data_IF_992804167875
#
_entry.id   IF_992804167875
#
_cell.length_a   1.000
_cell.length_b   1.000
_cell.length_c   1.000
_cell.angle_alpha   90.00
_cell.angle_beta   90.00
_cell.angle_gamma   90.00
#
_symmetry.space_group_name_H-M   'P 1'
#
loop_
_entity.id
_entity.type
_entity.pdbx_description
1 polymer ?
#
# COMPACT_ATOMS: atom_id res chain seq x y z
N UNK A 1 8.90 -64.64 -17.59
CA UNK A 1 10.47 -64.70 -18.38
C UNK A 1 10.58 -63.01 -18.49
N UNK A 2 11.87 -62.86 -17.82
CA UNK A 2 11.99 -60.92 -17.39
C UNK A 2 13.49 -61.02 -17.93
N UNK A 3 13.29 -60.16 -18.83
CA UNK A 3 14.77 -58.84 -19.75
C UNK A 3 14.96 -57.60 -18.89
N UNK A 4 15.76 -57.57 -17.90
CA UNK A 4 16.32 -57.22 -17.78
C UNK A 4 17.22 -56.60 -18.29
N UNK A 5 17.60 -55.37 -18.91
CA UNK A 5 19.24 -54.70 -18.86
C UNK A 5 19.37 -53.15 -18.79
N UNK A 6 19.98 -53.22 -17.62
CA UNK A 6 20.30 -51.43 -17.42
C UNK A 6 20.90 -50.20 -17.53
N UNK A 7 21.28 -49.06 -17.50
CA UNK A 7 21.39 -48.06 -17.76
C UNK A 7 22.91 -47.60 -17.72
N UNK A 8 23.03 -46.79 -19.08
CA UNK A 8 24.69 -46.54 -19.00
C UNK A 8 24.96 -44.88 -18.72
N UNK A 9 25.74 -45.44 -17.98
CA UNK A 9 26.24 -43.90 -16.88
C UNK A 9 28.02 -43.51 -17.52
N UNK A 10 28.33 -42.57 -16.63
CA UNK A 10 28.79 -41.60 -17.74
C UNK A 10 30.92 -41.54 -16.73
N UNK A 11 32.22 -41.21 -17.63
CA UNK A 11 32.76 -41.04 -17.51
C UNK A 11 33.63 -40.56 -18.98
N UNK A 12 34.92 -39.37 -18.88
CA UNK A 12 35.03 -38.49 -18.29
C UNK A 12 36.40 -37.67 -19.17
N UNK A 13 36.81 -36.34 -18.87
CA UNK A 13 36.81 -35.68 -17.60
C UNK A 13 37.28 -34.52 -17.71
N UNK A 14 37.18 -33.55 -17.28
CA UNK A 14 37.86 -31.71 -17.14
C UNK A 14 38.69 -31.39 -17.46
N UNK A 15 38.49 -30.31 -18.34
CA UNK A 15 39.49 -28.73 -18.42
C UNK A 15 38.74 -28.06 -18.09
N UNK A 16 39.84 -27.09 -16.77
CA UNK A 16 39.52 -26.12 -16.22
C UNK A 16 40.36 -24.78 -16.95
N UNK A 17 40.03 -24.09 -17.47
CA UNK A 17 41.09 -22.50 -17.61
C UNK A 17 40.65 -21.40 -17.28
N UNK A 18 41.90 -20.67 -16.31
CA UNK A 18 41.05 -19.58 -16.03
C UNK A 18 41.43 -17.83 -16.55
N UNK A 19 40.97 -17.02 -15.90
CA UNK A 19 41.67 -15.41 -16.44
C UNK A 19 41.38 -14.61 -17.53
N UNK A 20 40.50 -13.71 -17.34
CA UNK A 20 40.46 -11.91 -17.77
C UNK A 20 41.02 -12.13 -19.97
N UNK A 21 39.80 -11.43 -19.77
CA UNK A 21 39.73 -10.78 -21.32
C UNK A 21 39.30 -9.11 -20.42
N UNK A 22 39.83 -8.81 -20.48
CA UNK A 22 39.81 -6.58 -20.24
C UNK A 22 39.01 -6.23 -21.43
N UNK A 23 38.08 -5.69 -21.99
CA UNK A 23 37.98 -5.26 -23.35
C UNK A 23 38.03 -3.19 -22.98
N UNK A 24 38.56 -2.66 -24.11
CA UNK A 24 38.46 -1.44 -23.21
C UNK A 24 37.57 -0.38 -23.78
N UNK A 25 37.08 0.13 -22.61
CA UNK A 25 36.24 1.77 -22.80
C UNK A 25 36.76 2.80 -24.13
N UNK A 26 35.45 2.87 -24.56
CA UNK A 26 35.52 3.49 -25.86
C UNK A 26 34.48 4.00 -26.10
N UNK A 27 33.88 5.16 -25.39
CA UNK A 27 32.68 5.99 -26.22
C UNK A 27 31.98 6.95 -25.75
N UNK A 28 32.49 8.42 -25.46
CA UNK A 28 32.12 9.31 -24.51
C UNK A 28 30.52 9.42 -25.27
N UNK A 29 29.75 8.95 -24.93
CA UNK A 29 28.52 9.31 -25.22
C UNK A 29 28.06 9.78 -23.56
N UNK A 30 27.36 10.79 -23.08
CA UNK A 30 26.85 11.33 -21.85
C UNK A 30 25.48 10.76 -21.60
N UNK A 31 25.70 9.29 -20.87
CA UNK A 31 24.23 8.64 -20.43
C UNK A 31 23.96 9.34 -18.84
N UNK A 32 22.96 10.28 -19.50
CA UNK A 32 22.41 10.84 -17.96
C UNK A 32 21.54 9.42 -17.57
N UNK A 33 22.12 9.02 -16.57
CA UNK A 33 21.25 7.53 -15.59
C UNK A 33 20.98 8.20 -14.30
N UNK A 34 19.60 8.98 -14.53
CA UNK A 34 19.04 9.50 -13.10
C UNK A 34 18.60 8.10 -12.50
N UNK A 35 19.60 7.83 -11.50
CA UNK A 35 19.21 7.53 -10.29
C UNK A 35 18.18 7.66 -9.45
N UNK A 36 17.12 6.61 -9.67
CA UNK A 36 16.30 6.77 -8.81
C UNK A 36 15.99 5.60 -7.79
N UNK A 37 16.26 5.97 -6.53
CA UNK A 37 16.79 5.50 -5.29
C UNK A 37 15.42 4.58 -4.97
N UNK A 38 15.21 3.43 -3.93
CA UNK A 38 14.36 2.75 -3.20
C UNK A 38 13.11 3.85 -2.62
N UNK A 39 12.09 3.54 -2.83
CA UNK A 39 10.64 3.84 -2.22
C UNK A 39 9.81 2.41 -1.87
N UNK A 40 9.95 2.25 -0.54
CA UNK A 40 9.19 0.94 0.30
C UNK A 40 7.64 1.56 0.14
N UNK A 41 7.14 0.33 -0.50
CA UNK A 41 5.36 0.59 -0.51
C UNK A 41 4.85 0.57 0.99
N UNK A 42 3.76 1.08 1.45
CA UNK A 42 2.59 1.09 2.32
C UNK A 42 1.04 0.78 1.70
N UNK A 43 0.52 0.10 1.97
CA UNK A 43 -1.03 -0.10 1.79
C UNK A 43 -1.91 0.86 1.24
N UNK A 44 -2.75 1.06 0.62
CA UNK A 44 -4.27 1.11 0.10
C UNK A 44 -5.24 1.77 0.89
N UNK A 45 -5.52 2.76 1.19
CA UNK A 45 -7.25 3.12 1.37
C UNK A 45 -7.93 4.30 1.33
N UNK A 46 -9.56 4.01 0.56
CA UNK A 46 -10.52 5.09 0.43
C UNK A 46 -10.62 5.86 -0.72
N UNK A 47 -11.55 5.96 -1.20
CA UNK A 47 -11.90 7.01 -2.63
C UNK A 47 -12.93 7.87 -1.77
N UNK A 48 -13.96 8.60 -2.36
CA UNK A 48 -13.66 9.43 -3.92
C UNK A 48 -13.59 10.58 -3.97
N UNK A 49 -13.15 11.56 -4.44
CA UNK A 49 -13.20 13.23 -4.48
C UNK A 49 -12.26 14.04 -5.34
N UNK A 50 -12.92 15.04 -6.17
CA UNK A 50 -12.51 15.13 -7.56
C UNK A 50 -11.40 16.55 -6.68
N UNK A 51 -9.90 15.72 -6.25
CA UNK A 51 -8.57 16.49 -6.27
C UNK A 51 -7.74 16.50 -7.44
N UNK A 52 -7.22 17.53 -7.56
CA UNK A 52 -6.03 17.43 -9.06
C UNK A 52 -5.01 16.12 -8.96
N UNK A 53 -4.72 15.54 -9.82
CA UNK A 53 -4.23 14.29 -9.77
C UNK A 53 -2.62 14.76 -9.70
N UNK A 54 -1.75 13.94 -9.15
CA UNK A 54 -0.14 14.46 -9.30
C UNK A 54 0.57 14.00 -10.49
N UNK A 55 1.55 15.36 -10.45
CA UNK A 55 1.80 15.75 -11.90
C UNK A 55 2.75 14.42 -12.60
N UNK A 56 3.19 13.61 -11.90
CA UNK A 56 4.08 12.42 -12.14
C UNK A 56 2.82 11.48 -13.27
N UNK A 57 1.61 11.55 -12.80
CA UNK A 57 0.51 10.31 -13.32
C UNK A 57 0.44 11.16 -14.54
N UNK A 58 -0.04 12.36 -14.77
CA UNK A 58 -0.33 12.94 -15.57
C UNK A 58 0.85 13.50 -16.86
N UNK A 59 2.20 13.26 -16.39
CA UNK A 59 3.33 13.17 -17.48
C UNK A 59 3.36 11.84 -18.03
N UNK A 60 3.20 10.33 -17.43
CA UNK A 60 3.28 9.21 -17.81
C UNK A 60 2.16 9.06 -18.74
N UNK A 61 0.75 9.73 -18.56
CA UNK A 61 -0.04 9.60 -19.25
C UNK A 61 0.10 10.38 -20.72
N UNK A 62 0.59 11.55 -20.66
CA UNK A 62 0.67 12.33 -22.04
C UNK A 62 2.10 11.41 -22.77
N UNK A 63 2.80 11.02 -21.96
CA UNK A 63 4.09 9.96 -22.57
C UNK A 63 3.61 9.01 -23.52
N UNK A 64 2.50 8.12 -22.53
CA UNK A 64 1.82 7.04 -23.42
C UNK A 64 0.70 7.59 -24.45
N UNK A 65 0.13 8.70 -24.33
CA UNK A 65 -0.49 9.71 -25.53
C UNK A 65 0.47 9.88 -26.76
N UNK A 66 1.75 9.92 -26.57
CA UNK A 66 2.95 10.16 -27.55
C UNK A 66 2.96 9.16 -28.04
N UNK A 67 3.53 8.49 -27.23
CA UNK A 67 4.34 6.85 -27.58
C UNK A 67 2.97 6.34 -28.38
N UNK A 68 1.89 6.25 -28.53
CA UNK A 68 0.65 5.60 -29.38
C UNK A 68 0.11 6.53 -30.10
N UNK A 69 0.53 8.12 -30.44
CA UNK A 69 0.41 8.59 -30.96
C UNK A 69 -1.20 9.34 -31.42
N UNK A 70 -1.69 8.89 -29.63
CA UNK A 70 -2.94 8.93 -29.36
C UNK A 70 -3.62 10.64 -29.89
N UNK A 71 -2.66 11.44 -29.92
CA UNK A 71 -3.11 13.23 -29.84
C UNK A 71 -3.01 13.58 -31.35
N UNK A 72 -2.58 12.49 -32.51
CA UNK A 72 -2.47 12.63 -33.88
C UNK A 72 -3.98 11.59 -34.42
N UNK A 73 -3.93 10.98 -33.90
CA UNK A 73 -5.59 10.06 -33.82
C UNK A 73 -6.58 11.01 -33.57
N UNK A 74 -6.74 11.78 -32.42
CA UNK A 74 -8.13 12.43 -31.95
C UNK A 74 -8.12 13.65 -32.68
N UNK A 75 -6.61 14.71 -33.07
CA UNK A 75 -6.83 15.57 -34.24
C UNK A 75 -7.26 15.25 -35.54
N UNK A 76 -6.86 13.94 -35.87
CA UNK A 76 -7.94 13.28 -37.19
C UNK A 76 -9.18 13.01 -37.23
N UNK A 77 -9.47 12.61 -35.52
CA UNK A 77 -10.72 12.45 -35.67
C UNK A 77 -11.54 13.41 -35.48
N UNK A 78 -11.19 14.61 -35.06
CA UNK A 78 -11.56 16.34 -34.79
C UNK A 78 -12.02 16.39 -36.21
N UNK A 79 -11.03 16.29 -37.08
CA UNK A 79 -11.13 17.02 -38.57
C UNK A 79 -12.32 15.98 -39.47
N UNK A 80 -12.56 14.59 -39.23
CA UNK A 80 -13.44 13.72 -39.91
C UNK A 80 -14.74 13.67 -39.31
N UNK A 81 -15.58 14.66 -39.78
CA UNK A 81 -16.67 14.56 -38.90
C UNK A 81 -17.67 13.83 -39.96
N UNK A 82 -17.38 12.22 -40.21
CA UNK A 82 -18.34 11.05 -40.58
C UNK A 82 -17.57 9.96 -40.12
N UNK A 83 -18.46 8.47 -40.08
CA UNK A 83 -17.71 7.72 -39.63
C UNK A 83 -17.90 6.84 -40.77
N UNK A 84 -16.98 5.57 -40.85
CA UNK A 84 -16.79 4.32 -40.70
C UNK A 84 -16.32 3.48 -39.83
N UNK A 85 -16.32 2.08 -40.17
CA UNK A 85 -16.47 1.11 -38.59
C UNK A 85 -14.88 0.84 -38.51
N UNK A 86 -14.37 -0.24 -37.58
CA UNK A 86 -13.02 -0.22 -37.43
C UNK A 86 -12.23 -1.68 -38.25
N UNK A 87 -11.17 -1.49 -38.74
CA UNK A 87 -10.66 -2.47 -39.08
C UNK A 87 -9.50 -2.79 -38.63
N UNK A 88 -8.91 -3.85 -38.24
CA UNK A 88 -8.65 -4.66 -37.27
C UNK A 88 -7.13 -4.98 -38.64
N UNK A 89 -6.16 -3.97 -38.91
CA UNK A 89 -5.34 -4.21 -40.17
C UNK A 89 -4.33 -3.09 -39.32
N UNK A 90 -2.79 -4.34 -39.82
CA UNK A 90 -1.66 -3.70 -39.02
C UNK A 90 -1.66 -3.43 -40.20
N UNK A 91 -2.11 -1.58 -40.32
CA UNK A 91 -1.13 -0.82 -41.45
C UNK A 91 -0.19 -0.36 -40.79
N UNK A 92 1.26 -0.30 -40.61
CA UNK A 92 1.88 0.87 -40.08
C UNK A 92 1.74 2.09 -40.78
N UNK A 93 1.36 2.99 -40.01
CA UNK A 93 1.25 4.37 -40.81
C UNK A 93 2.93 4.81 -40.94
N UNK A 94 3.10 5.44 -41.64
CA UNK A 94 4.34 6.31 -41.53
C UNK A 94 5.79 5.70 -41.34
N UNK A 95 6.71 5.13 -42.50
CA UNK A 95 7.76 5.30 -42.91
C UNK A 95 7.87 6.51 -43.07
N UNK A 96 8.57 7.46 -42.56
CA UNK A 96 9.36 8.77 -42.67
C UNK A 96 10.05 8.64 -44.08
N UNK A 97 10.07 7.87 -44.49
CA UNK A 97 11.40 7.31 -45.79
C UNK A 97 9.83 8.05 -46.96
N UNK A 98 10.05 8.05 -48.16
CA UNK A 98 9.10 8.38 -49.26
C UNK A 98 9.41 7.00 -50.24
N UNK A 99 8.20 5.88 -49.69
CA UNK A 99 8.40 5.13 -51.15
C UNK A 99 9.41 5.40 -52.45
N UNK A 100 10.58 4.71 -52.26
CA UNK A 100 11.35 4.50 -53.93
C UNK A 100 10.82 3.94 -55.10
N UNK A 101 11.55 4.55 -56.23
CA UNK A 101 10.75 3.82 -57.09
C UNK A 101 11.13 2.60 -57.62
N UNK A 102 12.43 1.96 -56.59
CA UNK A 102 12.67 0.54 -56.72
C UNK A 102 11.61 -0.23 -55.79
N UNK A 103 10.89 0.59 -54.61
CA UNK A 103 10.27 -0.27 -53.48
C UNK A 103 8.20 -0.40 -54.39
N UNK A 104 8.51 0.11 -55.65
CA UNK A 104 6.62 -0.37 -55.73
C UNK A 104 6.62 -1.83 -56.48
N UNK A 105 5.33 -2.33 -56.09
CA UNK A 105 5.18 -3.90 -56.68
C UNK A 105 5.09 -3.68 -58.08
N UNK A 106 5.59 -4.90 -58.65
CA UNK A 106 5.96 -5.37 -59.20
C UNK A 106 7.21 -4.46 -60.42
N UNK A 107 8.03 -3.88 -59.26
CA UNK A 107 9.55 -3.53 -60.15
C UNK A 107 10.52 -4.91 -60.73
N UNK A 108 10.51 -4.33 -62.26
CA UNK A 108 11.52 -5.04 -63.13
C UNK A 108 12.89 -4.63 -63.44
N UNK A 109 13.79 -4.90 -62.79
CA UNK A 109 14.67 -4.61 -62.80
C UNK A 109 15.37 -4.12 -64.22
N UNK A 110 15.59 -5.03 -65.55
CA UNK A 110 15.57 -4.85 -66.67
C UNK A 110 15.62 -3.85 -67.34
N UNK A 111 13.91 -3.31 -67.48
CA UNK A 111 13.54 -2.01 -67.76
C UNK A 111 13.76 -0.93 -67.04
N UNK A 112 13.94 -0.94 -65.63
CA UNK A 112 14.63 0.25 -64.51
C UNK A 112 15.66 0.23 -65.86
N UNK A 113 17.05 -0.52 -66.19
CA UNK A 113 17.78 -0.38 -65.91
C UNK A 113 18.18 0.20 -67.45
N UNK A 114 17.57 -0.23 -68.26
CA UNK A 114 17.18 -0.16 -70.07
C UNK A 114 16.70 1.42 -69.78
N UNK A 115 15.74 2.21 -69.41
CA UNK A 115 15.30 3.53 -69.05
C UNK A 115 16.59 4.43 -68.60
N UNK A 116 17.16 3.98 -67.34
CA UNK A 116 18.16 4.84 -66.69
C UNK A 116 19.19 4.87 -67.47
N UNK A 117 19.74 4.03 -68.30
CA UNK A 117 21.12 4.06 -69.30
C UNK A 117 20.46 4.91 -70.54
N UNK A 118 18.90 4.88 -71.33
CA UNK A 118 18.89 5.71 -71.81
C UNK A 118 18.34 7.05 -71.41
N UNK A 119 18.01 7.46 -70.52
CA UNK A 119 17.86 8.51 -69.69
C UNK A 119 18.80 9.75 -69.34
N UNK A 120 19.67 8.78 -68.79
CA UNK A 120 20.33 9.80 -67.82
C UNK A 120 22.49 9.96 -68.49
N UNK A 121 23.26 10.72 -68.36
CA UNK A 121 24.29 10.57 -68.38
C UNK A 121 24.81 9.62 -68.06
N UNK A 122 26.45 9.54 -68.51
CA UNK A 122 27.55 8.70 -67.85
C UNK A 122 27.71 9.46 -66.27
N UNK A 123 28.24 10.36 -65.93
CA UNK A 123 28.24 11.02 -64.93
C UNK A 123 27.32 10.75 -63.85
N UNK A 124 25.94 10.90 -64.25
CA UNK A 124 24.64 10.19 -63.26
C UNK A 124 24.52 9.20 -62.87
N UNK A 125 25.02 8.53 -63.77
CA UNK A 125 24.93 6.61 -63.51
C UNK A 125 26.21 6.31 -62.51
N UNK A 126 27.04 6.88 -62.42
CA UNK A 126 28.28 6.88 -61.61
C UNK A 126 28.15 7.35 -60.37
N UNK A 127 27.03 8.61 -60.36
CA UNK A 127 26.53 8.86 -59.06
C UNK A 127 25.76 8.30 -58.52
N UNK A 128 24.49 7.11 -59.34
CA UNK A 128 23.76 6.64 -58.90
C UNK A 128 23.76 5.30 -58.63
N UNK A 129 25.09 4.42 -59.13
CA UNK A 129 25.59 3.56 -58.88
C UNK A 129 26.18 3.84 -56.93
N UNK A 130 27.32 4.76 -56.88
CA UNK A 130 27.66 4.76 -55.79
C UNK A 130 26.86 5.21 -54.60
N UNK A 131 25.81 5.68 -54.82
CA UNK A 131 24.87 6.13 -54.02
C UNK A 131 24.03 4.56 -53.67
N UNK A 132 23.06 3.90 -55.05
CA UNK A 132 23.04 2.13 -54.35
C UNK A 132 23.97 1.44 -53.71
N UNK A 133 25.05 1.52 -54.02
CA UNK A 133 26.15 0.80 -53.00
C UNK A 133 26.08 0.67 -51.29
N UNK A 134 25.87 2.09 -51.27
CA UNK A 134 25.65 2.97 -50.21
C UNK A 134 24.39 2.75 -49.33
N UNK A 135 23.81 2.75 -49.93
CA UNK A 135 22.09 2.03 -49.70
C UNK A 135 22.25 0.78 -49.20
N UNK A 136 22.78 0.05 -50.42
CA UNK A 136 22.78 -1.54 -49.94
C UNK A 136 23.56 -1.86 -48.62
N UNK A 137 24.51 -1.42 -48.40
CA UNK A 137 25.86 -1.08 -47.13
C UNK A 137 24.67 -0.90 -45.77
N UNK A 138 24.08 0.73 -46.07
CA UNK A 138 23.14 0.68 -45.43
C UNK A 138 22.34 -0.06 -44.62
N UNK A 139 21.56 -0.42 -45.59
CA UNK A 139 20.23 -1.58 -45.26
C UNK A 139 20.82 -2.88 -44.76
N UNK A 140 22.07 -3.08 -45.06
CA UNK A 140 22.85 -4.58 -44.19
C UNK A 140 22.78 -4.34 -43.15
N UNK A 141 22.88 -3.20 -42.59
CA UNK A 141 23.77 -2.65 -41.49
C UNK A 141 22.62 -2.61 -40.49
N UNK A 142 21.82 -1.86 -41.02
CA UNK A 142 20.26 -1.36 -40.48
C UNK A 142 19.50 -2.85 -40.05
N UNK A 143 19.62 -4.14 -40.59
CA UNK A 143 19.00 -5.03 -41.15
C UNK A 143 19.54 -6.39 -39.75
N UNK A 144 20.97 -6.32 -39.63
CA UNK A 144 21.71 -6.68 -38.39
C UNK A 144 21.52 -5.99 -37.59
N UNK A 145 20.94 -4.67 -37.45
CA UNK A 145 21.08 -3.48 -35.94
C UNK A 145 19.42 -4.35 -35.68
N UNK A 146 18.48 -4.36 -36.48
CA UNK A 146 17.22 -4.85 -36.32
C UNK A 146 17.50 -6.48 -35.48
N UNK A 147 18.16 -7.15 -35.91
CA UNK A 147 17.98 -8.73 -35.53
C UNK A 147 18.96 -8.57 -33.98
N UNK A 148 19.64 -7.76 -34.14
CA UNK A 148 20.65 -8.07 -32.91
C UNK A 148 19.91 -7.06 -31.49
N UNK A 149 18.95 -6.11 -31.91
CA UNK A 149 18.19 -5.44 -30.95
C UNK A 149 17.03 -6.28 -30.60
N UNK A 150 16.49 -7.05 -31.24
CA UNK A 150 15.29 -8.36 -31.33
C UNK A 150 15.77 -8.81 -30.39
N UNK A 151 17.14 -9.98 -30.67
CA UNK A 151 17.47 -10.92 -29.92
C UNK A 151 18.12 -10.41 -28.50
N UNK A 152 18.44 -9.18 -28.23
CA UNK A 152 19.05 -8.47 -27.34
C UNK A 152 17.72 -8.75 -26.32
N UNK A 153 16.64 -8.50 -27.43
CA UNK A 153 15.39 -7.80 -26.42
C UNK A 153 14.33 -9.52 -25.58
N UNK A 154 14.67 -10.82 -26.34
CA UNK A 154 14.53 -11.71 -26.33
C UNK A 154 15.04 -12.21 -25.01
N UNK A 155 16.41 -12.20 -25.13
CA UNK A 155 17.37 -12.27 -24.11
C UNK A 155 17.23 -11.48 -23.11
N UNK A 156 17.09 -10.68 -22.74
CA UNK A 156 16.34 -9.45 -21.79
C UNK A 156 14.97 -10.07 -21.13
N UNK A 157 14.21 -10.33 -21.79
CA UNK A 157 12.90 -10.59 -21.52
C UNK A 157 12.53 -12.10 -20.81
N UNK A 158 13.42 -12.64 -21.30
CA UNK A 158 13.98 -14.57 -21.34
C UNK A 158 14.47 -14.58 -19.86
N UNK A 159 15.48 -13.59 -19.53
CA UNK A 159 16.52 -13.32 -18.16
C UNK A 159 15.36 -12.54 -17.47
N UNK A 160 14.76 -11.70 -17.45
CA UNK A 160 13.35 -11.18 -16.58
C UNK A 160 12.53 -12.32 -16.14
N UNK A 161 11.98 -13.15 -17.02
CA UNK A 161 11.11 -14.84 -16.40
C UNK A 161 12.06 -15.03 -15.70
N UNK A 162 13.14 -15.41 -16.10
CA UNK A 162 14.45 -16.18 -15.24
C UNK A 162 14.07 -15.89 -13.23
N UNK A 163 14.44 -14.10 -13.74
CA UNK A 163 15.09 -13.79 -12.23
C UNK A 163 13.46 -13.51 -11.65
N UNK A 164 12.36 -14.00 -12.06
CA UNK A 164 10.98 -13.54 -11.66
C UNK A 164 10.78 -14.67 -11.55
N UNK A 165 10.76 -15.97 -11.69
CA UNK A 165 10.56 -17.28 -10.99
C UNK A 165 11.83 -17.48 -10.38
N UNK A 166 12.96 -17.38 -10.05
CA UNK A 166 13.71 -17.36 -8.93
C UNK A 166 13.28 -16.84 -7.93
N UNK A 167 12.89 -15.37 -7.96
CA UNK A 167 12.18 -14.98 -7.16
C UNK A 167 11.17 -14.98 -6.24
N UNK A 168 9.92 -15.93 -7.42
CA UNK A 168 8.85 -16.96 -6.58
C UNK A 168 8.75 -18.25 -5.94
N UNK A 169 10.34 -19.17 -6.58
CA UNK A 169 10.42 -20.24 -6.03
C UNK A 169 10.58 -19.61 -4.22
N UNK A 170 11.61 -19.11 -3.59
CA UNK A 170 11.38 -18.83 -2.21
C UNK A 170 10.61 -18.36 -1.40
N UNK A 171 9.34 -17.51 -2.49
CA UNK A 171 7.88 -17.87 -1.81
C UNK A 171 7.56 -18.94 -1.64
N UNK A 172 7.52 -19.42 -1.86
CA UNK A 172 7.28 -20.96 -1.81
C UNK A 172 7.39 -21.35 -0.45
N UNK A 173 8.45 -21.44 0.31
CA UNK A 173 8.97 -21.74 1.89
C UNK A 173 8.30 -21.03 2.74
N UNK A 174 7.99 -19.75 2.33
CA UNK A 174 7.43 -18.43 3.23
C UNK A 174 6.29 -19.18 3.39
N UNK A 175 5.22 -19.13 2.39
CA UNK A 175 4.02 -19.60 2.22
C UNK A 175 4.18 -21.25 3.11
N UNK A 176 5.02 -21.88 3.26
CA UNK A 176 4.87 -22.89 3.31
C UNK A 176 5.31 -23.22 5.29
N UNK A 177 5.82 -22.24 5.38
CA UNK A 177 6.35 -22.26 6.89
C UNK A 177 4.94 -21.33 7.87
N UNK A 178 4.27 -20.41 7.15
CA UNK A 178 2.92 -19.84 7.38
C UNK A 178 2.04 -21.32 8.28
N UNK A 179 1.79 -21.93 7.02
CA UNK A 179 0.70 -23.19 7.56
C UNK A 179 0.75 -24.25 8.76
N UNK A 180 2.35 -24.40 9.12
CA UNK A 180 3.10 -25.25 10.34
C UNK A 180 2.58 -24.27 11.34
N UNK A 181 3.06 -22.77 11.35
CA UNK A 181 3.24 -21.76 12.42
C UNK A 181 1.39 -20.90 12.50
N UNK A 182 0.29 -21.23 11.97
CA UNK A 182 -0.85 -20.92 12.40
C UNK A 182 -1.24 -21.96 13.26
N UNK A 183 -0.98 -23.56 12.46
CA UNK A 183 -1.23 -24.77 12.79
C UNK A 183 -0.63 -24.89 14.86
N UNK A 184 0.68 -24.17 14.81
CA UNK A 184 0.69 -24.34 16.33
C UNK A 184 0.17 -22.95 16.87
N UNK A 185 -0.37 -21.75 16.32
CA UNK A 185 -0.95 -21.07 17.20
C UNK A 185 -1.97 -22.09 17.64
N UNK A 186 -2.59 -22.57 16.83
CA UNK A 186 -4.79 -22.85 17.00
C UNK A 186 -3.81 -24.32 18.14
N UNK A 187 -2.66 -25.25 18.10
CA UNK A 187 -3.04 -26.22 18.97
C UNK A 187 -2.44 -25.30 20.79
N UNK A 188 -1.55 -24.06 20.81
CA UNK A 188 -1.32 -23.54 21.50
C UNK A 188 -2.38 -22.99 21.95
N UNK A 189 -3.37 -22.44 21.73
CA UNK A 189 -5.05 -21.60 21.97
C UNK A 189 -5.92 -22.27 22.52
N UNK A 190 -5.92 -24.02 21.55
CA UNK A 190 -6.79 -25.01 21.91
C UNK A 190 -6.37 -25.31 23.65
N UNK A 191 -4.94 -25.47 23.98
CA UNK A 191 -4.58 -25.85 25.24
C UNK A 191 -4.58 -24.98 25.97
N UNK A 192 -4.25 -23.65 25.84
CA UNK A 192 -4.53 -22.72 26.92
C UNK A 192 -6.39 -22.21 27.26
N UNK A 193 -7.12 -22.73 26.04
CA UNK A 193 -8.50 -22.67 26.51
C UNK A 193 -8.95 -24.16 27.22
N UNK A 194 -8.03 -25.30 26.99
CA UNK A 194 -8.27 -26.51 27.75
C UNK A 194 -8.17 -26.65 29.52
N UNK A 195 -6.71 -26.10 29.31
CA UNK A 195 -6.04 -25.59 30.80
C UNK A 195 -6.79 -24.60 31.92
N UNK A 196 -7.26 -23.22 31.01
CA UNK A 196 -8.53 -22.36 31.38
C UNK A 196 -10.01 -22.75 31.88
N UNK A 197 -10.24 -23.74 30.83
CA UNK A 197 -11.65 -24.42 30.86
C UNK A 197 -11.49 -25.51 32.46
N UNK A 198 -10.24 -26.24 32.63
CA UNK A 198 -10.00 -27.30 33.58
C UNK A 198 -9.51 -26.55 34.87
N UNK A 199 -8.94 -25.21 34.74
CA UNK A 199 -8.44 -24.41 35.79
C UNK A 199 -10.18 -23.60 36.47
N UNK A 200 -11.03 -23.25 35.49
CA UNK A 200 -12.58 -22.68 36.05
C UNK A 200 -13.27 -23.52 36.09
N UNK A 201 -13.62 -24.19 37.24
CA UNK A 201 -14.85 -25.39 37.94
C UNK A 201 -16.02 -25.05 37.12
N UNK A 202 -16.62 -25.75 36.64
CA UNK A 202 -18.04 -25.55 36.37
C UNK A 202 -19.23 -24.75 36.75
N UNK A 203 -19.46 -23.87 36.62
CA UNK A 203 -20.56 -22.90 36.90
C UNK A 203 -21.64 -23.41 37.79
N UNK A 204 -22.03 -24.00 37.18
CA UNK A 204 -23.15 -25.22 37.75
C UNK A 204 -22.55 -26.08 39.20
N UNK A 205 -21.36 -26.01 39.48
CA UNK A 205 -20.93 -26.56 40.60
C UNK A 205 -20.72 -26.14 41.91
N UNK A 206 -20.98 -26.68 43.16
CA UNK A 206 -21.29 -26.02 44.38
C UNK A 206 -19.74 -25.06 44.63
N UNK A 207 -18.69 -25.42 44.23
CA UNK A 207 -17.24 -24.82 44.49
C UNK A 207 -17.82 -23.47 43.38
N UNK A 208 -18.13 -23.80 41.84
CA UNK A 208 -18.54 -22.47 41.17
C UNK A 208 -19.69 -21.41 42.00
N UNK A 209 -20.75 -22.06 42.04
CA UNK A 209 -21.50 -20.77 43.05
C UNK A 209 -21.34 -20.47 43.97
N UNK A 210 -20.27 -20.88 45.00
CA UNK A 210 -19.58 -20.31 46.03
C UNK A 210 -18.63 -19.35 45.63
N UNK A 211 -17.92 -19.37 45.07
CA UNK A 211 -16.67 -18.34 44.03
C UNK A 211 -17.80 -17.58 43.45
N UNK A 212 -18.94 -17.54 43.00
CA UNK A 212 -19.23 -16.35 42.24
C UNK A 212 -20.10 -15.56 43.99
N UNK A 213 -20.69 -16.56 44.82
CA UNK A 213 -21.69 -15.41 45.02
C UNK A 213 -20.48 -15.00 46.40
N UNK A 214 -19.51 -15.63 46.73
CA UNK A 214 -17.84 -14.39 47.09
C UNK A 214 -17.69 -13.30 46.45
N UNK A 215 -17.14 -13.63 45.14
CA UNK A 215 -17.21 -12.41 43.88
C UNK A 215 -18.63 -11.30 44.07
N UNK A 216 -19.87 -11.67 44.25
CA UNK A 216 -21.12 -10.78 44.15
C UNK A 216 -20.93 -9.55 45.58
N UNK A 217 -20.49 -10.55 46.61
CA UNK A 217 -20.37 -10.46 48.20
C UNK A 217 -18.84 -9.18 48.10
N UNK A 218 -17.88 -9.01 47.19
CA UNK A 218 -16.77 -8.36 47.34
C UNK A 218 -17.11 -7.41 46.54
N UNK A 219 -17.90 -7.04 45.55
CA UNK A 219 -18.48 -6.60 44.48
C UNK A 219 -19.34 -5.18 45.05
N UNK A 220 -20.17 -5.81 46.06
CA UNK A 220 -21.54 -5.37 46.38
C UNK A 220 -20.40 -4.57 48.06
N UNK A 221 -19.29 -4.89 48.52
CA UNK A 221 -18.70 -3.89 49.57
C UNK A 221 -17.71 -3.44 49.42
N UNK A 222 -17.44 -3.12 48.28
CA UNK A 222 -16.50 -2.26 47.17
C UNK A 222 -17.47 -1.32 46.63
N UNK A 223 -18.67 -1.60 46.18
CA UNK A 223 -19.47 -0.65 45.95
C UNK A 223 -19.96 0.27 47.30
N UNK A 224 -19.94 -0.22 48.37
CA UNK A 224 -20.46 0.18 49.58
C UNK A 224 -18.98 1.14 50.22
N UNK A 225 -18.38 0.81 49.94
CA UNK A 225 -17.02 1.84 50.71
C UNK A 225 -16.60 3.06 49.60
N UNK A 226 -17.00 2.55 48.19
CA UNK A 226 -17.10 3.61 47.74
C UNK A 226 -18.50 4.78 47.73
N UNK A 227 -19.40 4.55 47.78
CA UNK A 227 -20.46 5.30 47.80
C UNK A 227 -20.03 5.85 49.28
N UNK A 228 -19.99 4.92 50.51
CA UNK A 228 -19.81 6.04 52.10
C UNK A 228 -18.23 6.79 51.73
N UNK A 229 -17.28 6.70 50.80
CA UNK A 229 -16.61 7.59 50.60
C UNK A 229 -16.91 8.79 49.56
N UNK A 230 -17.74 9.07 49.16
CA UNK A 230 -18.18 10.32 48.27
C UNK A 230 -19.06 11.28 49.14
N UNK A 231 -19.24 11.75 50.36
CA UNK A 231 -19.56 12.20 50.94
C UNK A 231 -17.74 13.65 51.53
N UNK A 232 -16.59 12.85 51.67
CA UNK A 232 -15.70 13.74 51.45
C UNK A 232 -15.49 14.13 50.31
N UNK A 233 -15.38 12.96 49.09
CA UNK A 233 -14.79 13.78 47.98
C UNK A 233 -15.72 14.84 47.76
N UNK A 234 -17.77 14.99 47.87
CA UNK A 234 -18.07 16.12 47.62
C UNK A 234 -17.56 17.32 48.58
N UNK A 235 -16.97 16.84 49.71
CA UNK A 235 -16.73 18.42 50.23
C UNK A 235 -15.24 18.98 49.35
N UNK A 236 -14.53 18.09 49.30
CA UNK A 236 -13.13 18.54 48.24
C UNK A 236 -13.36 19.41 47.41
N UNK A 237 -14.36 18.69 46.75
CA UNK A 237 -14.83 19.37 44.69
C UNK A 237 -15.41 20.95 45.15
N UNK A 238 -15.98 20.65 46.34
CA UNK A 238 -16.76 22.10 46.79
C UNK A 238 -16.01 22.83 47.46
N UNK A 239 -14.45 22.34 47.82
CA UNK A 239 -13.98 23.42 48.17
C UNK A 239 -12.87 24.07 47.34
N UNK A 240 -13.05 23.46 46.18
CA UNK A 240 -12.60 23.58 45.05
C UNK A 240 -13.40 24.79 43.99
N UNK A 241 -14.51 24.93 44.61
CA UNK A 241 -15.53 25.61 43.84
C UNK A 241 -16.19 25.01 42.75
N UNK A 242 -16.24 23.63 42.98
CA UNK A 242 -16.40 23.23 41.74
C UNK A 242 -18.02 22.47 41.78
N UNK A 243 -19.05 23.15 41.89
CA UNK A 243 -20.23 22.90 43.15
C UNK A 243 -21.38 22.26 42.20
N UNK A 244 -21.54 22.19 40.44
CA UNK A 244 -22.16 21.51 40.20
C UNK A 244 -21.75 20.35 39.43
N UNK A 245 -20.48 19.96 39.39
CA UNK A 245 -20.13 18.74 39.35
C UNK A 245 -20.45 18.00 40.45
N UNK A 246 -19.86 18.48 42.12
CA UNK A 246 -20.33 17.85 43.07
C UNK A 246 -21.80 17.36 43.00
N UNK A 247 -22.46 17.91 42.54
CA UNK A 247 -24.30 17.92 42.77
C UNK A 247 -24.45 16.84 42.05
N UNK A 248 -23.73 16.59 40.33
CA UNK A 248 -23.84 15.30 39.48
C UNK A 248 -23.67 13.91 39.67
N UNK A 249 -22.52 14.64 40.34
CA UNK A 249 -21.92 12.96 41.45
C UNK A 249 -22.42 12.57 42.59
N UNK A 250 -23.47 13.60 42.91
CA UNK A 250 -23.82 13.12 44.35
C UNK A 250 -25.43 12.50 44.07
N UNK A 251 -25.93 12.57 43.20
CA UNK A 251 -27.42 12.20 42.38
C UNK A 251 -27.38 10.52 42.65
N UNK A 252 -26.27 9.72 41.72
CA UNK A 252 -26.31 8.50 41.63
C UNK A 252 -26.28 7.56 42.99
N UNK A 253 -24.98 8.06 44.26
CA UNK A 253 -24.71 7.46 45.54
C UNK A 253 -26.03 7.68 46.12
N UNK A 254 -26.64 9.45 46.34
CA UNK A 254 -27.51 9.75 47.17
C UNK A 254 -28.72 8.50 46.43
N UNK A 255 -29.39 8.23 45.64
CA UNK A 255 -30.17 7.51 45.37
C UNK A 255 -30.16 6.22 45.63
N UNK A 256 -28.82 5.57 46.05
CA UNK A 256 -28.36 4.49 46.50
C UNK A 256 -28.91 3.46 47.48
N UNK A 257 -28.06 4.91 48.19
CA UNK A 257 -28.23 5.34 49.42
C UNK A 257 -29.53 5.23 50.36
N UNK A 258 -30.40 6.00 49.81
CA UNK A 258 -32.10 6.16 49.60
C UNK A 258 -33.07 4.48 49.52
N UNK A 259 -32.39 3.81 48.66
CA UNK A 259 -32.94 2.40 48.57
C UNK A 259 -32.17 1.29 49.57
N UNK A 260 -31.37 2.03 50.18
CA UNK A 260 -30.82 1.22 51.28
C UNK A 260 -31.49 1.46 52.73
N UNK A 261 -31.40 2.88 52.94
CA UNK A 261 -32.36 3.09 53.86
C UNK A 261 -33.92 2.48 53.79
N UNK A 262 -34.72 2.74 52.61
CA UNK A 262 -35.87 2.24 52.71
C UNK A 262 -36.00 0.81 52.79
N UNK A 263 -35.18 -0.13 51.95
CA UNK A 263 -34.85 -1.19 52.59
C UNK A 263 -34.43 -1.57 53.73
N UNK A 264 -34.26 -0.91 55.29
CA UNK A 264 -33.40 -0.68 55.92
C UNK A 264 -32.24 -1.25 56.59
N UNK A 265 -31.27 -1.13 55.68
CA UNK A 265 -30.03 -1.60 55.56
C UNK A 265 -29.34 -0.36 56.07
N UNK A 266 -28.27 -0.88 56.97
CA UNK A 266 -27.43 0.48 57.60
C UNK A 266 -27.90 1.19 58.39
N UNK A 267 -29.19 1.19 59.31
CA UNK A 267 -29.77 2.57 59.92
C UNK A 267 -29.47 3.75 60.06
N UNK A 268 -29.16 4.52 61.19
CA UNK A 268 -28.95 5.80 61.55
C UNK A 268 -27.40 6.13 60.46
N UNK A 269 -26.82 5.42 60.20
CA UNK A 269 -25.50 5.03 59.44
C UNK A 269 -25.61 6.03 58.21
N UNK A 270 -26.24 5.31 57.50
CA UNK A 270 -26.99 5.74 55.96
C UNK A 270 -27.46 6.97 56.04
N UNK A 271 -28.08 6.93 57.14
CA UNK A 271 -29.05 8.53 57.00
C UNK A 271 -27.89 9.55 57.52
N UNK A 272 -27.08 9.21 58.32
CA UNK A 272 -26.03 10.30 58.55
C UNK A 272 -25.34 10.51 57.73
N UNK A 273 -24.95 9.70 56.26
CA UNK A 273 -23.93 9.94 55.31
C UNK A 273 -25.09 10.54 54.29
N UNK A 274 -26.15 10.47 54.35
CA UNK A 274 -27.27 11.04 53.15
C UNK A 274 -27.08 12.48 53.38
N UNK A 275 -27.03 12.84 55.33
CA UNK A 275 -27.30 14.25 55.39
C UNK A 275 -25.61 15.24 55.39
N UNK A 276 -24.69 14.14 55.53
CA UNK A 276 -23.53 14.86 55.04
C UNK A 276 -23.32 14.99 53.49
N UNK A 277 -23.64 14.56 52.76
CA UNK A 277 -23.40 14.56 51.50
C UNK A 277 -24.54 15.62 51.11
N UNK A 278 -25.40 15.79 51.56
CA UNK A 278 -26.49 16.97 51.50
C UNK A 278 -26.03 18.13 51.55
N UNK A 279 -25.45 18.00 53.27
CA UNK A 279 -24.53 19.40 53.30
C UNK A 279 -23.51 19.90 52.90
N UNK A 280 -23.31 18.88 52.32
CA UNK A 280 -21.82 19.29 51.67
C UNK A 280 -22.03 19.51 50.47
N UNK A 281 -23.38 19.23 49.50
CA UNK A 281 -23.71 20.10 48.28
C UNK A 281 -24.38 21.37 48.33
N UNK A 282 -25.30 21.31 49.61
CA UNK A 282 -25.93 22.64 50.24
C UNK A 282 -25.29 23.45 50.55
N UNK A 283 -24.46 23.83 51.31
CA UNK A 283 -23.24 24.85 51.53
C UNK A 283 -22.85 25.82 50.34
N UNK A 284 -23.63 26.99 50.54
CA UNK A 284 -23.44 28.49 49.36
C UNK A 284 -22.71 29.14 50.52
N UNK A 285 -21.46 29.81 50.45
CA UNK A 285 -21.65 31.16 50.23
C UNK A 285 -21.40 31.81 51.71
N UNK A 286 -20.48 31.26 52.77
CA UNK A 286 -20.53 32.49 53.94
C UNK A 286 -19.27 32.96 54.04
N UNK A 287 -18.76 33.82 52.53
CA UNK A 287 -17.44 34.18 53.15
C UNK A 287 -17.28 34.96 51.78
N UNK A 288 -18.07 35.77 50.87
CA UNK A 288 -18.15 36.66 50.07
C UNK A 288 -18.89 38.12 51.13
N UNK A 289 -18.69 38.55 51.95
CA UNK A 289 -18.74 39.63 52.54
C UNK A 289 -17.67 40.35 53.50
N UNK A 290 -16.56 41.07 52.74
CA UNK A 290 -15.45 41.74 52.76
C UNK A 290 -15.33 42.78 51.89
N UNK A 291 -16.25 43.92 51.88
CA UNK A 291 -16.02 45.55 52.02
C UNK A 291 -15.07 46.10 50.94
N UNK A 292 -15.74 46.26 50.08
CA UNK A 292 -15.37 47.22 49.02
C UNK A 292 -15.37 48.52 49.40
N UNK A 293 -13.95 49.04 49.37
CA UNK A 293 -13.82 50.47 48.67
C UNK A 293 -13.39 51.54 49.90
N UNK A 294 -12.64 51.81 50.75
CA UNK A 294 -12.56 53.22 50.62
C UNK A 294 -11.97 53.88 49.53
N UNK A 295 -12.76 55.47 49.63
CA UNK A 295 -12.81 56.17 48.13
C UNK A 295 -12.73 57.65 49.13
N UNK A 296 -11.66 58.58 50.00
CA UNK A 296 -11.57 59.82 50.46
C UNK A 296 -10.00 59.56 51.26
N UNK A 297 -9.27 60.76 51.14
CA UNK A 297 -9.54 61.54 50.83
C UNK A 297 -8.32 62.11 50.13
N UNK A 298 -8.04 63.18 49.33
CA UNK A 298 -7.00 64.33 48.76
C UNK A 298 -6.32 65.13 49.84
N UNK A 299 -5.20 64.88 49.63
CA UNK A 299 -4.26 65.65 50.24
C UNK A 299 -3.43 66.83 48.87
N UNK A 300 -3.20 68.37 48.81
CA UNK A 300 -2.33 68.88 48.08
C UNK A 300 -0.85 68.74 48.65
#
# INVERSE_FOLDING_TARGET
MSTIASPRDPSAPLRRVPSNVITPTSSTRPSLDVARSSVTSPVNSSGPGPGPLPVAKRANRAALREYYNLRNAAAAAAAASSPPPPRIGVELPDSEVPVSDLDIPGFTTDEYVAKVVAENSLEDLLRLYTRVVGEVRALDAEKKALVYDNYSKLIAATETIRKMRSNMDPLNPMASTLNPAIAQIYSQAAEIRETLRASIPAPDSDQGKQRAAAQRRKRTRQLAVQVLATPERLRRLVAEGKLAEARKQWERPRQLLQTWHDKGFGGDEVQACIDEGDAAVAAPTSSEGRVSKDGRDSTS
#
